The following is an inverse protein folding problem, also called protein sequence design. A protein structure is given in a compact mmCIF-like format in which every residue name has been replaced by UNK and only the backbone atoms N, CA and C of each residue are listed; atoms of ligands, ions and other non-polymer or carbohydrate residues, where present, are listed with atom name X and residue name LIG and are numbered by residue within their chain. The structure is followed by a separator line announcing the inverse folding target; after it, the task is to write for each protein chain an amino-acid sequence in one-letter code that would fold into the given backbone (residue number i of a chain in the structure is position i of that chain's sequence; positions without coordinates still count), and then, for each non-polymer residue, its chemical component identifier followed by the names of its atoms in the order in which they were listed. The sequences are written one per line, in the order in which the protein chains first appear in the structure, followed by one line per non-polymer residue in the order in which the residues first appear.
data_IF_861687485847
#
_entry.id   IF_861687485847
#
_cell.length_a   1.000
_cell.length_b   1.000
_cell.length_c   1.000
_cell.angle_alpha   90.00
_cell.angle_beta   90.00
_cell.angle_gamma   90.00
#
_symmetry.space_group_name_H-M   'P 1'
#
loop_
_entity.id
_entity.type
_entity.pdbx_description
1 polymer ?
#
# COMPACT_ATOMS: atom_id res chain seq x y z
N UNK A 1 28.89 56.79 27.23
CA UNK A 1 28.19 57.86 26.67
C UNK A 1 27.50 57.54 25.42
N UNK A 2 26.00 57.15 25.94
CA UNK A 2 24.94 57.61 25.16
C UNK A 2 25.58 57.62 23.16
N UNK A 3 24.63 57.42 22.76
CA UNK A 3 23.19 57.34 22.33
C UNK A 3 22.52 55.50 21.54
N UNK A 4 21.42 55.40 22.17
CA UNK A 4 19.86 55.09 21.30
C UNK A 4 19.47 55.75 19.98
N UNK A 5 19.56 55.00 19.15
CA UNK A 5 18.55 55.38 18.22
C UNK A 5 17.29 53.82 17.54
N UNK A 6 15.99 54.12 17.84
CA UNK A 6 15.28 52.82 17.81
C UNK A 6 14.86 52.90 16.12
N UNK A 7 14.76 51.74 15.21
CA UNK A 7 13.56 51.95 14.49
C UNK A 7 12.71 50.12 14.17
N UNK A 8 12.00 50.36 14.74
CA UNK A 8 10.47 49.66 14.31
C UNK A 8 10.47 48.53 13.41
N UNK A 9 10.46 47.39 13.51
CA UNK A 9 9.61 46.43 13.35
C UNK A 9 7.71 46.68 13.12
N UNK A 10 7.55 46.34 12.31
CA UNK A 10 6.68 46.27 11.38
C UNK A 10 6.02 44.87 11.31
N UNK A 11 5.40 44.26 12.06
CA UNK A 11 4.77 42.70 12.00
C UNK A 11 3.30 42.85 11.78
N UNK A 12 3.34 42.84 10.58
CA UNK A 12 1.61 43.03 9.30
C UNK A 12 1.24 41.61 10.08
N UNK A 13 0.43 41.94 10.92
CA UNK A 13 -0.48 40.71 10.81
C UNK A 13 -1.85 41.06 10.15
N UNK A 14 -2.49 40.15 9.39
CA UNK A 14 -3.40 40.06 8.79
C UNK A 14 -4.39 39.17 9.34
N UNK A 15 -5.12 39.50 9.90
CA UNK A 15 -6.60 38.96 10.42
C UNK A 15 -7.50 38.38 9.32
N UNK A 16 -7.67 37.56 8.62
CA UNK A 16 -9.07 37.31 8.02
C UNK A 16 -9.70 36.73 9.20
N UNK A 17 -10.86 37.08 9.67
CA UNK A 17 -11.69 36.03 10.34
C UNK A 17 -13.01 35.90 9.61
N UNK A 18 -13.18 34.52 9.28
CA UNK A 18 -13.95 34.30 8.49
C UNK A 18 -14.88 33.15 10.09
N UNK A 19 -15.91 33.52 10.83
CA UNK A 19 -16.57 33.11 11.80
C UNK A 19 -17.48 32.65 11.42
N UNK A 20 -18.05 31.39 11.49
CA UNK A 20 -19.02 30.75 11.63
C UNK A 20 -20.43 30.64 11.21
N UNK A 21 -21.11 29.44 10.34
CA UNK A 21 -22.57 29.21 10.93
C UNK A 21 -22.09 27.98 11.08
N UNK A 22 -22.61 26.98 12.00
CA UNK A 22 -22.96 25.71 12.34
C UNK A 22 -24.18 25.51 12.57
N UNK A 23 -25.11 24.35 12.03
CA UNK A 23 -25.92 23.58 12.52
C UNK A 23 -26.57 22.75 11.49
N UNK A 24 -27.41 21.67 12.38
CA UNK A 24 -26.77 19.93 12.14
C UNK A 24 -27.87 18.87 11.19
N UNK A 25 -27.49 17.97 11.18
CA UNK A 25 -28.16 16.74 10.73
C UNK A 25 -29.25 16.43 11.77
N UNK A 26 -30.01 15.51 11.08
CA UNK A 26 -31.47 15.48 10.98
C UNK A 26 -32.45 15.11 11.50
N UNK A 27 -33.92 14.86 10.90
CA UNK A 27 -34.57 13.43 10.89
C UNK A 27 -35.34 13.46 9.60
N UNK A 28 -35.71 12.15 9.26
CA UNK A 28 -36.32 11.16 9.23
C UNK A 28 -37.73 11.35 9.19
N UNK A 29 -38.47 10.73 8.16
CA UNK A 29 -39.69 10.30 7.87
C UNK A 29 -41.42 10.89 8.78
N UNK A 30 -42.66 11.30 8.31
CA UNK A 30 -43.12 9.74 7.69
C UNK A 30 -44.12 9.91 7.05
N UNK A 31 -44.51 8.44 6.10
CA UNK A 31 -46.09 8.15 6.03
C UNK A 31 -46.65 8.75 4.62
N UNK A 32 -46.82 8.16 3.49
CA UNK A 32 -48.08 7.35 2.49
C UNK A 32 -49.42 7.68 3.49
N UNK A 33 -50.50 7.21 2.85
CA UNK A 33 -50.81 6.58 1.32
C UNK A 33 -52.09 7.04 0.59
N UNK A 34 -51.90 6.43 -0.93
CA UNK A 34 -53.32 6.66 -1.39
C UNK A 34 -53.34 5.43 -2.18
N UNK A 35 -53.80 4.35 -2.28
CA UNK A 35 -54.47 3.10 -2.97
C UNK A 35 -55.10 3.47 -4.31
N UNK A 36 -55.03 2.72 -5.63
CA UNK A 36 -56.19 2.98 -6.44
C UNK A 36 -55.73 1.09 -7.32
N UNK A 37 -56.62 0.76 -6.92
CA UNK A 37 -56.72 -0.97 -8.03
C UNK A 37 -57.07 -0.48 -9.31
N UNK A 38 -57.12 -1.89 -9.93
CA UNK A 38 -57.21 -2.91 -10.26
C UNK A 38 -56.07 -3.23 -11.57
N UNK A 39 -55.35 -4.58 -11.31
CA UNK A 39 -56.50 -6.05 -11.99
C UNK A 39 -56.79 -6.26 -13.59
N UNK A 40 -55.33 -6.93 -14.22
CA UNK A 40 -56.20 -8.07 -15.17
C UNK A 40 -55.34 -8.51 -15.19
N UNK A 41 -55.34 -10.01 -16.17
CA UNK A 41 -54.93 -11.37 -15.15
C UNK A 41 -54.01 -12.38 -16.60
N UNK A 42 -53.28 -13.17 -16.16
CA UNK A 42 -52.42 -14.30 -16.88
C UNK A 42 -51.45 -13.73 -17.45
N UNK A 43 -50.43 -14.91 -18.06
CA UNK A 43 -51.08 -16.38 -17.91
C UNK A 43 -49.13 -16.68 -17.33
N UNK A 44 -49.67 -17.71 -16.62
CA UNK A 44 -48.24 -18.81 -16.14
C UNK A 44 -47.83 -19.46 -17.28
N UNK A 45 -46.15 -19.69 -17.21
CA UNK A 45 -45.66 -20.94 -17.93
C UNK A 45 -44.69 -21.16 -16.70
N UNK A 46 -44.75 -21.94 -15.67
CA UNK A 46 -43.82 -23.28 -15.60
C UNK A 46 -42.45 -23.34 -16.25
N UNK A 47 -41.24 -22.79 -15.89
CA UNK A 47 -40.57 -24.14 -16.38
C UNK A 47 -39.69 -24.53 -14.93
N UNK A 48 -40.06 -25.49 -14.61
CA UNK A 48 -39.00 -26.71 -13.84
C UNK A 48 -37.62 -26.03 -14.05
N UNK A 49 -36.93 -25.80 -13.05
CA UNK A 49 -35.22 -25.84 -13.25
C UNK A 49 -34.76 -26.15 -11.55
N UNK A 50 -34.48 -27.29 -11.43
CA UNK A 50 -34.21 -27.94 -10.09
C UNK A 50 -33.26 -26.92 -9.34
N UNK A 51 -33.28 -27.11 -8.38
CA UNK A 51 -32.01 -26.37 -7.42
C UNK A 51 -31.39 -26.98 -7.74
N UNK A 52 -29.88 -27.12 -8.14
CA UNK A 52 -28.74 -27.49 -8.54
C UNK A 52 -28.26 -27.02 -6.91
N UNK A 53 -28.13 -27.35 -5.94
CA UNK A 53 -27.33 -27.74 -4.84
C UNK A 53 -25.96 -27.53 -5.11
N UNK A 54 -25.28 -26.02 -5.59
CA UNK A 54 -23.75 -26.16 -5.63
C UNK A 54 -23.57 -26.71 -4.22
N UNK A 55 -22.93 -27.46 -4.28
CA UNK A 55 -22.19 -27.96 -2.96
C UNK A 55 -21.08 -27.13 -2.89
N UNK A 56 -20.64 -26.33 -3.12
CA UNK A 56 -19.57 -25.83 -2.72
C UNK A 56 -18.73 -26.52 -1.31
N UNK A 57 -18.01 -27.65 -1.93
CA UNK A 57 -16.79 -28.25 -0.86
C UNK A 57 -15.81 -27.39 -0.41
N UNK A 58 -16.15 -26.54 -0.13
CA UNK A 58 -14.75 -25.82 0.90
C UNK A 58 -13.80 -27.02 1.69
N UNK A 59 -12.95 -27.55 0.41
CA UNK A 59 -12.01 -28.41 0.52
C UNK A 59 -11.11 -26.93 1.87
N UNK A 60 -10.58 -27.13 2.58
CA UNK A 60 -9.60 -26.62 3.41
C UNK A 60 -8.55 -26.24 2.55
N UNK A 61 -8.27 -24.98 2.36
CA UNK A 61 -7.18 -25.39 1.15
C UNK A 61 -5.66 -25.42 2.17
N UNK A 62 -5.16 -26.75 1.73
CA UNK A 62 -3.50 -26.72 2.48
C UNK A 62 -2.69 -25.30 2.19
N UNK A 63 -2.80 -25.02 3.56
CA UNK A 63 -1.50 -23.92 3.16
C UNK A 63 -0.09 -24.74 3.77
N UNK A 64 1.01 -23.71 2.99
CA UNK A 64 2.34 -24.17 2.47
C UNK A 64 2.94 -22.72 2.78
N UNK A 65 4.29 -23.03 3.39
CA UNK A 65 5.24 -21.77 3.10
C UNK A 65 4.98 -21.43 1.52
N UNK A 66 5.61 -20.08 1.53
CA UNK A 66 5.44 -19.37 0.07
C UNK A 66 6.99 -19.68 -0.24
N UNK A 67 7.53 -20.32 -1.72
CA UNK A 67 8.48 -20.11 -2.04
C UNK A 67 9.63 -19.03 -2.46
N UNK A 68 9.95 -18.98 -0.96
CA UNK A 68 10.91 -17.16 -0.92
C UNK A 68 12.12 -17.43 -0.21
N UNK A 69 13.24 -17.04 -1.15
CA UNK A 69 14.41 -17.15 -0.92
C UNK A 69 14.93 -15.60 -0.27
N UNK A 70 15.38 -15.33 0.82
CA UNK A 70 15.98 -14.27 1.05
C UNK A 70 17.31 -14.40 1.37
N UNK A 71 17.94 -12.94 0.69
CA UNK A 71 19.40 -12.76 0.51
C UNK A 71 19.55 -12.86 1.35
N UNK A 72 21.68 -12.32 1.17
CA UNK A 72 22.50 -12.87 2.54
C UNK A 72 22.43 -11.54 2.95
N UNK A 73 22.09 -11.49 3.96
CA UNK A 73 22.90 -9.70 4.83
C UNK A 73 24.18 -9.69 4.63
N UNK A 74 24.17 -8.48 4.17
CA UNK A 74 25.16 -7.94 3.91
C UNK A 74 25.48 -6.39 4.61
N UNK A 75 25.38 -6.45 6.00
CA UNK A 75 26.11 -5.53 6.91
C UNK A 75 27.33 -5.08 6.63
N UNK A 76 27.70 -3.97 5.67
CA UNK A 76 29.08 -3.88 5.00
C UNK A 76 29.49 -2.36 5.81
N UNK A 77 30.78 -2.03 6.80
CA UNK A 77 30.47 -0.62 7.17
C UNK A 77 30.66 -0.19 9.01
N UNK A 78 30.91 0.67 9.26
CA UNK A 78 30.53 1.42 10.52
C UNK A 78 29.14 0.84 10.65
N UNK A 79 28.98 0.68 11.98
CA UNK A 79 27.20 1.38 12.40
C UNK A 79 26.87 2.61 12.16
N UNK A 80 26.33 3.01 11.28
CA UNK A 80 25.46 4.28 11.51
C UNK A 80 24.93 4.54 13.08
N UNK A 81 25.30 5.94 13.06
CA UNK A 81 24.50 6.50 14.40
C UNK A 81 23.13 7.06 13.86
N UNK A 82 22.22 6.29 15.00
CA UNK A 82 20.80 6.05 14.92
C UNK A 82 20.11 6.90 16.30
N UNK A 83 20.79 7.61 16.47
CA UNK A 83 20.32 7.99 18.11
C UNK A 83 19.42 9.33 17.90
N UNK A 84 18.38 9.16 18.70
CA UNK A 84 17.34 10.33 17.97
C UNK A 84 16.15 9.67 17.09
N UNK A 85 16.48 8.52 16.56
CA UNK A 85 15.42 8.12 15.57
C UNK A 85 14.34 7.57 16.70
N UNK A 86 13.20 8.08 17.06
CA UNK A 86 12.23 7.59 17.30
C UNK A 86 11.27 6.16 17.05
N UNK A 87 10.61 5.14 17.93
CA UNK A 87 9.96 4.01 17.01
C UNK A 87 10.72 3.11 16.19
N UNK A 88 11.99 3.29 16.48
CA UNK A 88 12.97 2.46 15.40
C UNK A 88 12.51 0.89 16.46
N UNK A 89 12.58 -0.02 15.10
CA UNK A 89 12.20 -1.60 15.28
C UNK A 89 13.29 -1.96 15.93
N UNK A 90 13.96 -2.80 16.63
CA UNK A 90 15.23 -3.71 17.11
C UNK A 90 15.62 -4.87 16.05
N UNK A 91 16.80 -4.57 15.52
CA UNK A 91 17.06 -5.86 14.36
C UNK A 91 16.31 -7.37 15.01
N UNK A 92 15.56 -8.07 14.44
CA UNK A 92 15.21 -9.62 14.62
C UNK A 92 15.78 -10.47 15.12
N UNK A 93 16.98 -10.53 14.43
CA UNK A 93 17.94 -11.24 15.39
C UNK A 93 17.85 -12.90 14.86
N UNK A 94 16.54 -12.97 14.68
CA UNK A 94 16.53 -14.89 13.89
C UNK A 94 15.30 -14.58 12.62
N UNK A 95 15.26 -15.47 11.70
CA UNK A 95 14.97 -15.57 10.42
C UNK A 95 13.29 -14.90 11.32
N UNK A 96 12.37 -14.58 10.04
CA UNK A 96 10.78 -14.06 9.78
C UNK A 96 10.50 -15.66 10.50
N UNK A 97 9.04 -16.06 10.39
CA UNK A 97 8.43 -16.79 10.63
C UNK A 97 7.95 -17.01 8.77
N UNK A 98 7.96 -18.22 8.06
CA UNK A 98 7.32 -18.24 7.03
C UNK A 98 5.84 -17.37 6.74
N UNK A 99 5.98 -17.17 5.64
CA UNK A 99 4.51 -16.43 4.95
C UNK A 99 4.14 -17.81 5.15
N UNK A 100 2.48 -18.26 4.77
CA UNK A 100 1.92 -19.68 4.43
C UNK A 100 0.62 -18.81 3.19
N UNK A 101 0.08 -19.79 2.18
CA UNK A 101 -0.83 -19.74 0.96
C UNK A 101 -0.96 -21.02 0.68
N UNK A 102 -1.78 -20.67 -0.30
CA UNK A 102 -2.38 -21.95 -0.97
C UNK A 102 -1.22 -22.58 -1.89
N UNK A 103 -0.88 -23.91 -1.95
CA UNK A 103 0.19 -24.71 -2.66
C UNK A 103 0.20 -23.79 -4.09
N UNK A 104 1.11 -23.99 -5.02
CA UNK A 104 1.46 -23.46 -6.35
C UNK A 104 1.38 -22.09 -6.24
N UNK A 105 1.17 -21.30 -5.09
CA UNK A 105 1.76 -19.91 -5.57
C UNK A 105 3.12 -19.63 -6.28
N UNK A 106 3.03 -18.68 -7.00
CA UNK A 106 3.84 -17.88 -7.54
C UNK A 106 4.69 -16.49 -7.40
N UNK A 107 5.82 -15.93 -8.45
CA UNK A 107 5.53 -14.26 -8.34
C UNK A 107 5.23 -13.65 -9.85
N UNK A 108 3.70 -13.45 -9.27
CA UNK A 108 3.53 -12.91 -10.37
C UNK A 108 4.14 -11.98 -11.07
N UNK A 109 4.27 -10.68 -9.85
CA UNK A 109 5.43 -9.36 -10.61
C UNK A 109 6.50 -9.85 -11.47
N UNK A 110 7.27 -10.99 -11.34
CA UNK A 110 8.43 -11.34 -12.19
C UNK A 110 8.54 -10.81 -13.33
N UNK A 111 9.35 -9.90 -13.80
CA UNK A 111 9.46 -9.17 -15.38
C UNK A 111 8.34 -8.38 -15.91
N UNK A 112 7.73 -7.86 -14.86
CA UNK A 112 6.41 -7.17 -15.32
C UNK A 112 7.10 -5.84 -15.95
N UNK A 113 5.38 -4.78 -16.44
CA UNK A 113 5.79 -3.36 -16.77
C UNK A 113 5.66 -2.91 -15.33
N UNK A 114 6.32 -1.75 -15.57
CA UNK A 114 7.09 -1.38 -14.04
C UNK A 114 7.00 0.30 -14.70
N UNK A 115 6.71 1.17 -13.90
CA UNK A 115 6.23 2.88 -14.25
C UNK A 115 6.36 3.53 -12.50
N UNK A 116 6.74 4.50 -12.65
CA UNK A 116 7.28 5.04 -11.33
C UNK A 116 7.02 6.85 -11.33
N UNK A 117 6.97 7.53 -10.50
CA UNK A 117 6.83 9.13 -10.31
C UNK A 117 8.38 9.50 -10.82
N UNK A 118 9.33 8.84 -10.91
CA UNK A 118 10.43 9.18 -11.82
C UNK A 118 10.98 8.43 -12.33
N UNK A 119 10.51 8.61 -13.79
CA UNK A 119 11.20 7.88 -14.96
C UNK A 119 12.68 7.36 -15.41
N UNK A 120 12.82 8.31 -14.43
CA UNK A 120 14.95 8.59 -14.61
C UNK A 120 15.70 8.27 -13.34
N UNK A 121 15.39 7.16 -12.65
CA UNK A 121 16.13 6.95 -11.61
C UNK A 121 17.41 7.41 -10.90
N UNK A 122 17.89 7.89 -10.42
CA UNK A 122 19.07 8.37 -9.48
C UNK A 122 20.02 7.38 -9.90
N UNK A 123 19.68 6.14 -9.46
CA UNK A 123 20.45 4.90 -10.04
C UNK A 123 19.79 3.54 -10.24
N UNK A 124 20.67 2.97 -10.96
CA UNK A 124 20.11 1.85 -11.68
C UNK A 124 18.59 2.02 -12.42
N UNK A 125 18.18 0.68 -13.03
CA UNK A 125 17.15 0.43 -13.78
C UNK A 125 15.65 0.15 -13.26
N UNK A 126 14.14 0.68 -13.89
CA UNK A 126 12.85 0.30 -13.25
C UNK A 126 12.77 -0.74 -13.40
N UNK A 127 13.37 -1.86 -14.26
CA UNK A 127 13.13 -3.26 -14.77
C UNK A 127 13.89 -3.90 -13.40
N UNK A 128 14.85 -3.57 -12.71
CA UNK A 128 15.48 -4.15 -11.29
C UNK A 128 14.47 -4.97 -10.40
N UNK A 129 13.26 -3.74 -10.11
CA UNK A 129 12.61 -3.83 -9.54
C UNK A 129 12.02 -5.37 -9.50
N UNK A 130 11.49 -5.87 -10.23
CA UNK A 130 10.79 -6.87 -11.11
C UNK A 130 12.13 -8.37 -11.77
N UNK A 131 13.33 -8.47 -11.41
CA UNK A 131 13.72 -8.96 -12.26
C UNK A 131 13.95 -10.25 -11.29
N UNK A 132 14.20 -10.00 -9.68
CA UNK A 132 13.94 -11.07 -9.06
C UNK A 132 15.44 -10.94 -8.43
N UNK A 133 16.38 -10.11 -8.62
CA UNK A 133 17.86 -10.11 -8.13
C UNK A 133 17.30 -9.53 -6.86
N UNK A 134 17.79 -10.18 -5.70
CA UNK A 134 17.88 -9.45 -4.26
C UNK A 134 18.99 -9.21 -3.73
N UNK A 135 20.08 -9.11 -4.25
CA UNK A 135 21.49 -9.07 -3.34
C UNK A 135 22.06 -7.54 -3.19
N UNK A 136 22.54 -7.38 -2.22
CA UNK A 136 22.85 -5.95 -2.00
C UNK A 136 24.48 -5.04 -2.88
N UNK A 137 24.79 -5.91 -4.10
CA UNK A 137 25.32 -5.16 -5.04
C UNK A 137 25.40 -3.63 -5.47
N UNK A 138 26.35 -2.76 -6.11
CA UNK A 138 26.28 -1.80 -6.58
C UNK A 138 25.15 -2.09 -8.10
N UNK A 139 25.34 -2.70 -8.59
CA UNK A 139 24.61 -3.23 -9.95
C UNK A 139 22.87 -3.98 -9.24
N UNK A 140 22.15 -3.72 -7.86
CA UNK A 140 21.06 -4.92 -7.85
C UNK A 140 20.57 -3.72 -6.92
N UNK A 141 20.22 -2.03 -6.93
CA UNK A 141 19.94 -0.94 -6.46
C UNK A 141 19.23 -0.26 -7.56
N UNK A 142 17.91 0.71 -7.77
CA UNK A 142 17.34 1.20 -7.88
C UNK A 142 16.80 2.33 -6.85
N UNK A 143 17.83 3.59 -7.21
CA UNK A 143 17.43 5.00 -5.96
C UNK A 143 16.48 5.92 -6.84
N UNK A 144 14.90 6.31 -6.24
CA UNK A 144 14.78 7.58 -6.73
C UNK A 144 14.49 8.79 -6.19
N UNK A 145 14.66 9.79 -6.87
CA UNK A 145 14.66 11.13 -5.95
C UNK A 145 14.18 10.98 -4.61
N UNK A 146 14.64 12.53 -3.93
CA UNK A 146 13.98 12.31 -1.99
C UNK A 146 11.98 12.40 -2.36
N UNK A 147 11.37 12.59 -1.07
CA UNK A 147 10.69 12.43 -0.75
C UNK A 147 9.65 11.16 -1.14
N UNK A 148 8.33 11.23 -0.75
CA UNK A 148 7.76 10.37 -1.22
C UNK A 148 7.59 10.01 -2.73
N UNK A 149 7.95 8.88 -3.22
CA UNK A 149 8.21 8.15 -4.15
C UNK A 149 7.00 6.84 -4.47
N UNK A 150 6.95 6.68 -5.59
CA UNK A 150 5.77 5.36 -5.95
C UNK A 150 6.24 4.77 -7.11
N UNK A 151 6.13 3.62 -6.93
CA UNK A 151 6.62 2.49 -8.28
C UNK A 151 4.95 1.79 -8.54
N UNK A 152 4.86 1.49 -9.81
CA UNK A 152 3.28 1.24 -9.80
C UNK A 152 3.92 -0.37 -10.82
N UNK A 153 3.54 -1.45 -10.72
CA UNK A 153 3.83 -2.85 -11.26
C UNK A 153 2.24 -3.31 -11.95
N UNK A 154 2.50 -3.30 -13.10
CA UNK A 154 1.48 -3.36 -13.94
C UNK A 154 0.89 -5.37 -14.43
N UNK A 155 0.37 -5.77 -13.80
CA UNK A 155 -0.05 -7.32 -13.25
C UNK A 155 -0.47 -7.79 -14.89
N UNK A 156 -0.54 -6.94 -15.92
CA UNK A 156 -1.62 -7.67 -17.32
C UNK A 156 -2.64 -8.88 -17.29
N UNK A 157 -2.74 -8.91 -15.89
CA UNK A 157 -4.25 -9.78 -15.66
C UNK A 157 -4.40 -10.16 -14.05
N UNK A 158 -5.65 -10.18 -13.94
CA UNK A 158 -6.31 -10.36 -12.74
C UNK A 158 -5.59 -11.72 -11.89
N UNK A 159 -5.18 -11.27 -10.87
CA UNK A 159 -4.59 -12.61 -9.40
C UNK A 159 -5.31 -11.80 -7.92
N UNK A 160 -5.36 -13.25 -8.17
CA UNK A 160 -5.77 -13.57 -5.93
C UNK A 160 -3.84 -13.09 -5.89
N UNK A 161 -3.92 -11.98 -4.99
CA UNK A 161 -2.24 -11.98 -4.47
C UNK A 161 -2.66 -12.29 -2.96
N UNK A 162 -1.95 -12.90 -2.39
CA UNK A 162 -1.51 -13.31 -0.92
C UNK A 162 -0.66 -12.77 -0.36
N UNK A 163 0.08 -12.64 -0.63
CA UNK A 163 1.64 -11.80 -0.30
C UNK A 163 2.20 -10.59 -1.47
N UNK A 164 2.54 -9.93 -0.93
CA UNK A 164 3.27 -8.66 -1.28
C UNK A 164 4.63 -8.58 -0.12
N UNK A 165 6.20 -8.95 -1.10
CA UNK A 165 7.73 -8.52 -0.43
C UNK A 165 7.93 -7.99 -0.97
N UNK A 166 8.46 -6.47 -0.22
CA UNK A 166 8.97 -5.18 -0.39
C UNK A 166 10.74 -5.49 0.18
N UNK A 167 12.04 -5.98 -0.89
CA UNK A 167 13.20 -5.55 -0.67
C UNK A 167 14.13 -4.25 -0.63
N UNK A 168 14.46 -3.42 0.74
CA UNK A 168 14.97 -2.53 0.76
C UNK A 168 16.43 -2.48 0.40
N UNK A 169 17.16 -1.65 0.05
CA UNK A 169 18.40 -1.74 0.14
C UNK A 169 19.50 -2.26 1.22
N UNK A 170 20.01 -2.86 1.31
CA UNK A 170 20.52 -3.68 2.93
C UNK A 170 22.18 -4.15 3.14
N UNK A 171 22.60 -3.03 1.95
CA UNK A 171 24.36 -3.41 2.01
C UNK A 171 24.83 -2.46 3.46
N UNK A 172 23.72 -1.68 3.67
CA UNK A 172 24.50 -0.66 4.73
C UNK A 172 22.59 -0.46 5.74
N UNK A 173 22.94 -0.16 6.94
CA UNK A 173 21.98 0.13 8.02
C UNK A 173 21.17 0.70 7.72
N UNK A 174 19.68 1.10 6.98
CA UNK A 174 19.00 2.48 6.68
C UNK A 174 17.75 2.13 7.90
N UNK A 175 17.01 3.51 7.62
CA UNK A 175 15.48 3.41 8.41
C UNK A 175 15.19 3.98 7.01
N UNK A 176 13.87 3.40 7.54
CA UNK A 176 12.76 3.62 6.38
C UNK A 176 11.30 3.48 7.26
N UNK A 177 10.99 4.63 6.73
CA UNK A 177 9.47 5.72 7.74
C UNK A 177 8.54 4.98 7.62
N UNK A 178 7.72 4.61 6.38
CA UNK A 178 6.69 4.47 5.48
C UNK A 178 6.97 3.76 4.02
N UNK A 179 6.09 2.84 4.15
CA UNK A 179 6.03 1.91 2.85
C UNK A 179 4.75 1.82 2.95
N UNK A 180 3.44 1.98 1.60
CA UNK A 180 2.12 2.44 1.87
C UNK A 180 2.23 1.08 0.30
N UNK A 181 1.40 0.35 0.45
CA UNK A 181 0.61 -0.39 -0.58
C UNK A 181 -0.80 -0.21 -1.24
N UNK A 182 -0.42 -0.38 -2.36
CA UNK A 182 -2.02 -0.68 -2.70
C UNK A 182 -2.47 -1.65 -4.24
N UNK A 183 -3.66 -1.91 -4.10
CA UNK A 183 -3.83 -2.99 -4.60
C UNK A 183 -5.05 -3.12 -5.04
#
# INVERSE_FOLDING_TARGET
MKKWVWLSVALTISIVAFGCKKSPAPPAEPDTPSTSQSADERQATESDAQPVAQQETAQAEKLVPIPLTLPKPMFVGTPQNLEGVQNLEKPLGKPRPPFLAPEGVTNVALHKPVTSSEPFPIMGELSMIVDGDKEATEGSVVELGPFAQWVMIDLEQEYDIYAIVVWHYHRTPSVYKNVVVEI
#
